data_IF_204953865461
#
_entry.id   IF_204953865461
#
_cell.length_a   1.000
_cell.length_b   1.000
_cell.length_c   1.000
_cell.angle_alpha   90.00
_cell.angle_beta   90.00
_cell.angle_gamma   90.00
#
_symmetry.space_group_name_H-M   'P 1'
#
loop_
_entity.id
_entity.type
_entity.pdbx_description
1 polymer ?
#
# COMPACT_ATOMS: atom_id res chain seq x y z
N UNK A 1 -26.53 -31.02 18.10
CA UNK A 1 -26.30 -29.58 18.24
C UNK A 1 -24.46 -29.14 18.10
N UNK A 2 -23.79 -29.44 19.30
CA UNK A 2 -22.28 -28.99 19.62
C UNK A 2 -21.62 -29.19 18.23
N UNK A 3 -21.89 -30.13 17.17
CA UNK A 3 -20.87 -30.13 16.51
C UNK A 3 -21.17 -29.14 15.09
N UNK A 4 -22.54 -28.63 15.00
CA UNK A 4 -23.36 -27.55 14.30
C UNK A 4 -22.51 -26.09 14.54
N UNK A 5 -22.78 -25.71 16.10
CA UNK A 5 -22.25 -24.52 16.36
C UNK A 5 -20.36 -24.60 16.36
N UNK A 6 -19.75 -25.65 16.40
CA UNK A 6 -18.27 -25.91 16.30
C UNK A 6 -17.89 -25.46 14.34
N UNK A 7 -19.09 -26.05 13.84
CA UNK A 7 -18.42 -25.41 11.68
C UNK A 7 -18.83 -24.88 11.96
N UNK A 8 -20.12 -23.76 12.41
CA UNK A 8 -20.50 -22.36 12.29
C UNK A 8 -19.48 -21.72 12.79
N UNK A 9 -18.63 -21.52 14.40
CA UNK A 9 -17.72 -20.93 14.49
C UNK A 9 -16.27 -21.05 13.53
N UNK A 10 -16.09 -22.56 13.52
CA UNK A 10 -14.72 -22.54 12.45
C UNK A 10 -15.22 -21.31 11.00
N UNK A 11 -16.16 -21.49 10.46
CA UNK A 11 -16.62 -20.81 9.03
C UNK A 11 -15.96 -18.80 9.58
N UNK A 12 -16.78 -18.39 10.67
CA UNK A 12 -16.40 -17.32 11.50
C UNK A 12 -14.96 -16.80 11.35
N UNK A 13 -14.35 -17.90 11.82
CA UNK A 13 -12.92 -17.86 12.32
C UNK A 13 -12.03 -17.50 10.74
N UNK A 14 -12.53 -18.39 9.55
CA UNK A 14 -11.64 -18.73 8.45
C UNK A 14 -12.32 -17.30 7.73
N UNK A 15 -13.70 -16.73 7.63
CA UNK A 15 -13.83 -15.27 6.90
C UNK A 15 -13.23 -14.16 7.79
N UNK A 16 -12.87 -14.16 9.15
CA UNK A 16 -12.05 -13.00 9.99
C UNK A 16 -10.91 -12.99 9.11
N UNK A 17 -10.21 -14.23 9.02
CA UNK A 17 -8.92 -14.68 8.34
C UNK A 17 -8.40 -14.12 7.17
N UNK A 18 -9.78 -14.17 5.88
CA UNK A 18 -9.67 -13.18 5.04
C UNK A 18 -9.64 -12.27 4.69
N UNK A 19 -10.74 -11.53 5.88
CA UNK A 19 -10.71 -10.18 5.49
C UNK A 19 -9.52 -9.05 6.32
N UNK A 20 -8.33 -9.76 6.93
CA UNK A 20 -7.06 -9.34 7.81
C UNK A 20 -6.16 -9.08 6.46
N UNK A 21 -6.40 -9.45 5.35
CA UNK A 21 -5.09 -9.45 4.23
C UNK A 21 -5.33 -8.49 3.47
N UNK A 22 -6.26 -7.07 3.67
CA UNK A 22 -5.45 -5.97 2.96
C UNK A 22 -5.01 -5.04 3.54
N UNK A 23 -3.91 -5.77 2.98
CA UNK A 23 -2.34 -5.24 3.44
C UNK A 23 -2.53 -3.60 2.32
N UNK A 24 -2.78 -2.35 3.68
CA UNK A 24 -2.27 -1.02 2.88
C UNK A 24 -1.16 -1.01 1.88
N UNK A 25 -1.62 -0.71 0.51
CA UNK A 25 -0.49 -0.48 -0.62
C UNK A 25 0.64 0.63 -0.54
N UNK A 26 0.78 1.14 0.68
CA UNK A 26 1.74 1.86 0.82
C UNK A 26 3.38 1.00 1.44
N UNK A 27 4.09 1.83 0.91
CA UNK A 27 5.50 1.18 0.84
C UNK A 27 5.59 1.52 2.39
N UNK A 28 6.83 1.03 2.97
CA UNK A 28 7.58 1.10 4.50
C UNK A 28 8.04 2.24 4.22
N UNK A 29 8.06 3.66 4.09
CA UNK A 29 8.99 5.47 3.82
C UNK A 29 8.80 5.87 5.09
N UNK A 30 10.07 6.06 5.32
CA UNK A 30 10.29 6.91 6.11
C UNK A 30 9.76 8.63 5.58
N UNK A 31 9.47 8.61 4.76
CA UNK A 31 9.23 10.20 4.08
C UNK A 31 8.83 10.04 2.97
N UNK A 32 7.05 10.57 3.03
CA UNK A 32 6.22 10.11 1.39
C UNK A 32 5.72 11.71 1.39
N UNK A 33 6.15 12.34 -0.59
CA UNK A 33 6.04 13.20 -1.16
C UNK A 33 5.14 12.82 -1.72
N UNK A 34 3.41 13.59 -1.29
CA UNK A 34 2.43 12.89 -2.33
C UNK A 34 2.04 14.06 -3.35
N UNK A 35 2.04 13.71 -4.16
CA UNK A 35 0.79 14.19 -5.77
C UNK A 35 2.32 15.58 -5.52
N UNK A 36 3.42 15.72 -5.70
CA UNK A 36 4.66 16.68 -6.04
C UNK A 36 5.12 16.75 -7.50
N UNK A 37 5.27 17.61 -7.87
CA UNK A 37 6.07 17.79 -9.33
C UNK A 37 6.91 17.33 -9.52
N UNK A 38 7.70 16.52 -9.86
CA UNK A 38 9.08 15.74 -10.15
C UNK A 38 9.81 16.00 -11.29
N UNK A 39 10.72 16.14 -11.21
CA UNK A 39 11.71 16.69 -12.41
C UNK A 39 13.07 16.06 -12.36
N UNK A 40 12.78 15.31 -13.03
CA UNK A 40 14.29 14.85 -13.43
C UNK A 40 15.65 15.21 -15.06
N UNK A 41 16.26 15.64 -14.48
CA UNK A 41 17.45 16.19 -15.98
C UNK A 41 17.67 15.31 -16.37
N UNK A 42 18.14 14.08 -15.45
CA UNK A 42 19.18 13.26 -16.71
C UNK A 42 18.10 12.42 -17.93
N UNK A 43 16.63 11.85 -17.38
CA UNK A 43 15.94 11.46 -18.25
C UNK A 43 14.74 12.46 -18.76
N UNK A 44 14.69 13.67 -18.32
CA UNK A 44 13.88 14.58 -18.80
C UNK A 44 12.62 14.34 -18.82
N UNK A 45 12.38 13.32 -17.82
CA UNK A 45 10.86 13.66 -17.14
C UNK A 45 10.13 14.87 -16.36
N UNK A 46 9.64 15.19 -16.53
CA UNK A 46 8.72 16.36 -16.14
C UNK A 46 7.22 16.12 -15.48
N UNK A 47 6.44 15.67 -14.46
CA UNK A 47 5.67 15.24 -14.47
C UNK A 47 4.95 15.40 -12.60
N UNK A 48 3.72 15.24 -12.58
CA UNK A 48 3.36 15.10 -11.00
C UNK A 48 3.23 13.38 -10.64
N UNK A 49 3.65 13.58 -9.25
CA UNK A 49 4.50 12.19 -8.89
C UNK A 49 4.29 11.54 -7.12
N UNK A 50 4.12 10.66 -6.94
CA UNK A 50 4.62 10.55 -5.54
C UNK A 50 5.97 9.71 -5.43
N UNK A 51 6.55 10.13 -4.42
CA UNK A 51 8.17 9.94 -4.29
C UNK A 51 8.03 9.50 -2.68
N UNK A 52 8.46 8.26 -2.47
CA UNK A 52 8.92 7.52 -0.86
C UNK A 52 10.32 7.80 -1.02
N UNK A 53 10.57 8.11 0.24
CA UNK A 53 12.30 8.28 0.54
C UNK A 53 12.31 7.33 2.24
N UNK A 54 12.99 6.14 2.26
CA UNK A 54 13.47 5.20 3.05
C UNK A 54 15.61 5.32 3.03
N UNK A 55 15.71 5.21 4.66
CA UNK A 55 17.17 5.43 4.79
C UNK A 55 17.93 6.48 4.11
N UNK A 56 16.77 7.76 4.22
CA UNK A 56 17.49 8.91 3.41
C UNK A 56 17.97 8.65 1.70
N UNK A 57 17.11 7.81 1.16
CA UNK A 57 17.42 7.26 0.03
C UNK A 57 15.80 7.44 -0.78
N UNK A 58 15.84 7.90 -1.90
CA UNK A 58 14.36 7.73 -3.04
C UNK A 58 14.22 6.18 -2.93
N UNK A 59 13.27 5.61 -2.71
CA UNK A 59 12.88 4.38 -3.09
C UNK A 59 12.27 4.04 -4.03
N UNK A 60 11.57 4.45 -4.21
CA UNK A 60 10.36 4.43 -5.16
C UNK A 60 10.02 6.00 -6.03
N UNK A 61 9.97 6.07 -6.87
CA UNK A 61 8.85 7.22 -7.84
C UNK A 61 7.87 6.46 -8.72
N UNK A 62 6.39 7.09 -8.26
CA UNK A 62 5.63 6.38 -8.99
C UNK A 62 4.32 7.85 -9.74
N UNK A 63 4.35 7.48 -11.06
CA UNK A 63 3.16 8.61 -11.48
C UNK A 63 1.69 8.93 -9.81
N UNK A 64 1.19 10.25 -9.82
CA UNK A 64 0.60 10.35 -8.89
C UNK A 64 -0.71 9.66 -9.66
N UNK A 65 -1.71 9.05 -9.29
CA UNK A 65 -2.84 8.60 -9.59
C UNK A 65 -4.13 9.93 -9.71
N UNK A 66 -4.40 9.89 -10.97
CA UNK A 66 -5.64 11.30 -10.68
C UNK A 66 -6.98 10.57 -9.89
N UNK A 67 -7.83 11.23 -9.35
CA UNK A 67 -8.46 10.34 -8.63
C UNK A 67 -9.78 10.91 -9.31
#
# INVERSE_FOLDING_TARGET
MKKLASISLALVIIVAFALSSCATAGGDYDIAINNGRVMDPLTGFDGVANVGIKDGKIAAVVPAKQK
#
